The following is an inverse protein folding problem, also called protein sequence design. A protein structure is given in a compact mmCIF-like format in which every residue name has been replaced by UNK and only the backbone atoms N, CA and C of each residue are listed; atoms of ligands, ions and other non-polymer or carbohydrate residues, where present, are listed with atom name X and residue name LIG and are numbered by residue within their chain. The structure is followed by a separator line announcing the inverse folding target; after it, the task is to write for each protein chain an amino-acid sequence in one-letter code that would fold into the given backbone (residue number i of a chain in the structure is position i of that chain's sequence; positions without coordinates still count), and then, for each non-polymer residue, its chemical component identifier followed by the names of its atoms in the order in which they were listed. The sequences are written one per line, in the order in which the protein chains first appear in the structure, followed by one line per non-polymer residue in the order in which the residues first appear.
data_IF_753531190540
#
_entry.id   IF_753531190540
#
_cell.length_a   1.000
_cell.length_b   1.000
_cell.length_c   1.000
_cell.angle_alpha   90.00
_cell.angle_beta   90.00
_cell.angle_gamma   90.00
#
_symmetry.space_group_name_H-M   'P 1'
#
loop_
_entity.id
_entity.type
_entity.pdbx_description
1 polymer ?
#
# COMPACT_ATOMS: atom_id res chain seq x y z
N UNK A 1 -13.68 2.95 -3.46
CA UNK A 1 -13.58 3.40 -4.88
C UNK A 1 -12.33 4.13 -4.45
N UNK A 2 -11.14 4.00 -5.51
CA UNK A 2 -10.58 5.40 -5.08
C UNK A 2 -10.67 6.76 -5.71
N UNK A 3 -10.54 7.68 -5.56
CA UNK A 3 -10.59 9.16 -5.52
C UNK A 3 -9.84 9.23 -7.26
N UNK A 4 -10.78 9.90 -8.10
CA UNK A 4 -10.54 10.70 -9.31
C UNK A 4 -9.21 11.26 -9.25
N UNK A 5 -8.09 11.89 -8.33
CA UNK A 5 -6.89 12.46 -8.56
C UNK A 5 -5.87 11.00 -8.33
N UNK A 6 -6.44 10.15 -7.41
CA UNK A 6 -5.67 8.96 -7.25
C UNK A 6 -5.52 8.03 -8.58
N UNK A 7 -6.68 8.10 -9.13
CA UNK A 7 -6.85 7.31 -10.39
C UNK A 7 -6.00 8.13 -11.64
N UNK A 8 -6.15 9.66 -11.92
CA UNK A 8 -5.15 10.04 -12.85
C UNK A 8 -3.82 9.99 -12.55
N UNK A 9 -3.17 10.26 -10.96
CA UNK A 9 -1.98 10.04 -11.11
C UNK A 9 -1.68 8.55 -11.33
N UNK A 10 -2.30 7.30 -10.85
CA UNK A 10 -1.70 5.69 -11.26
C UNK A 10 -2.08 6.10 -12.54
N UNK A 11 -2.83 6.49 -13.99
CA UNK A 11 -2.85 6.58 -14.99
C UNK A 11 -1.51 7.21 -15.85
N UNK A 12 -1.40 8.57 -15.60
CA UNK A 12 -0.15 9.26 -15.37
C UNK A 12 1.48 8.42 -14.97
N UNK A 13 1.54 7.73 -14.02
CA UNK A 13 2.92 6.76 -13.87
C UNK A 13 2.42 5.68 -14.42
N UNK A 14 1.39 4.93 -14.84
CA UNK A 14 1.38 3.69 -15.95
C UNK A 14 2.18 4.01 -17.41
N UNK A 15 1.59 5.19 -17.80
CA UNK A 15 2.08 5.43 -19.44
C UNK A 15 3.21 6.36 -18.58
N UNK A 16 3.68 6.92 -17.85
CA UNK A 16 5.40 6.93 -17.91
C UNK A 16 6.40 6.01 -17.65
N UNK A 17 5.88 5.03 -17.17
CA UNK A 17 6.68 3.53 -16.91
C UNK A 17 6.63 2.83 -18.24
N UNK A 18 5.42 3.47 -19.59
CA UNK A 18 5.96 2.89 -20.62
C UNK A 18 4.78 1.47 -20.89
N UNK A 19 4.07 1.37 -20.11
CA UNK A 19 2.81 0.09 -20.20
C UNK A 19 1.97 0.67 -21.14
N UNK A 20 1.77 1.55 -21.75
CA UNK A 20 0.81 2.27 -22.78
C UNK A 20 -0.58 2.77 -21.79
N UNK A 21 -1.66 3.56 -22.45
CA UNK A 21 -2.53 3.91 -22.18
C UNK A 21 -3.43 2.68 -21.26
N UNK A 22 -4.57 3.37 -20.17
CA UNK A 22 -5.64 2.02 -19.50
C UNK A 22 -6.29 2.59 -19.40
N UNK A 23 -7.83 2.29 -19.20
CA UNK A 23 -9.07 2.60 -18.95
C UNK A 23 -9.47 2.75 -17.77
N UNK A 24 -10.10 3.44 -17.60
CA UNK A 24 -10.51 3.88 -16.03
C UNK A 24 -11.12 2.62 -15.47
N UNK A 25 -11.87 1.69 -16.28
CA UNK A 25 -12.25 0.40 -15.61
C UNK A 25 -11.08 -0.39 -15.29
N UNK A 26 -10.10 -0.83 -16.03
CA UNK A 26 -9.02 -1.54 -16.05
C UNK A 26 -7.98 -0.93 -14.70
N UNK A 27 -7.75 0.13 -14.43
CA UNK A 27 -7.17 0.79 -13.99
C UNK A 27 -7.92 0.78 -12.16
N UNK A 28 -9.33 0.81 -12.03
CA UNK A 28 -10.26 0.58 -11.33
C UNK A 28 -10.06 -1.39 -10.59
N UNK A 29 -9.98 -2.25 -11.63
CA UNK A 29 -9.47 -3.32 -11.22
C UNK A 29 -7.90 -3.77 -10.46
N UNK A 30 -7.38 -3.11 -11.12
CA UNK A 30 -5.80 -3.10 -10.32
C UNK A 30 -5.85 -2.66 -8.92
N UNK A 31 -7.06 -1.39 -8.79
CA UNK A 31 -6.51 -0.89 -7.35
C UNK A 31 -7.31 -2.00 -6.68
N UNK A 32 -8.54 -2.41 -7.06
CA UNK A 32 -9.23 -3.44 -6.54
C UNK A 32 -8.37 -4.70 -5.77
N UNK A 33 -7.11 -5.32 -6.49
CA UNK A 33 -6.42 -6.49 -6.79
C UNK A 33 -5.25 -5.97 -5.77
N UNK A 34 -4.93 -4.79 -5.63
CA UNK A 34 -3.98 -4.53 -5.24
C UNK A 34 -4.41 -4.42 -3.33
N UNK A 35 -5.55 -3.97 -3.47
CA UNK A 35 -6.45 -3.43 -1.89
C UNK A 35 -6.32 -5.08 -1.28
N UNK A 36 -6.87 -6.17 -2.06
CA UNK A 36 -7.31 -7.51 -1.74
C UNK A 36 -5.88 -7.75 -1.50
N UNK A 37 -5.12 -7.95 -2.22
CA UNK A 37 -3.31 -7.95 -1.86
C UNK A 37 -3.01 -7.65 -0.49
N UNK A 38 -3.41 -6.45 -0.40
CA UNK A 38 -2.82 -5.61 1.05
C UNK A 38 -3.53 -6.22 1.98
N UNK A 39 -4.92 -6.50 2.07
CA UNK A 39 -5.48 -6.91 3.06
C UNK A 39 -5.30 -8.56 3.59
N UNK A 40 -4.52 -9.09 2.28
CA UNK A 40 -3.79 -10.50 2.21
C UNK A 40 -2.59 -10.45 3.07
N UNK A 41 -1.63 -9.80 3.12
CA UNK A 41 -0.22 -9.57 3.38
C UNK A 41 -0.05 -8.71 4.63
N UNK A 42 -1.06 -7.60 4.53
CA UNK A 42 -0.77 -6.60 5.67
C UNK A 42 -1.28 -6.73 6.83
N UNK A 43 -0.25 -7.39 7.73
CA UNK A 43 -0.86 -7.49 9.10
C UNK A 43 -0.57 -6.09 10.19
N UNK A 44 -1.31 -5.33 10.57
CA UNK A 44 -1.64 -4.51 11.74
C UNK A 44 -0.53 -5.37 12.62
N UNK A 45 0.13 -4.27 12.86
CA UNK A 45 1.06 -4.26 14.41
C UNK A 45 0.66 -3.56 15.11
N UNK A 46 -0.16 -4.49 16.44
CA UNK A 46 -0.58 -3.99 17.43
C UNK A 46 0.77 -3.03 18.55
N UNK A 47 0.22 -1.39 18.19
CA UNK A 47 1.11 -0.47 18.84
C UNK A 47 1.53 -1.60 20.23
N UNK A 48 1.20 -1.91 20.86
CA UNK A 48 1.82 -3.07 22.45
C UNK A 48 2.63 -3.99 22.20
N UNK A 49 2.92 -4.70 20.96
CA UNK A 49 4.05 -5.26 20.09
C UNK A 49 5.12 -4.66 19.72
N UNK A 50 5.30 -3.28 19.23
CA UNK A 50 6.02 -2.18 19.14
C UNK A 50 6.41 -1.13 20.53
N UNK A 51 5.52 -1.63 21.45
CA UNK A 51 6.52 -0.75 22.61
C UNK A 51 7.08 -1.99 23.88
N UNK A 52 6.67 -3.34 23.81
CA UNK A 52 7.65 -4.33 23.81
C UNK A 52 8.96 -4.67 23.46
N UNK A 53 9.04 -4.04 21.97
CA UNK A 53 10.36 -4.27 21.21
C UNK A 53 11.35 -3.15 22.09
N UNK A 54 10.98 -1.75 22.14
CA UNK A 54 11.29 -0.68 22.42
C UNK A 54 12.30 -0.57 24.07
N UNK A 55 11.36 -1.92 24.76
CA UNK A 55 11.90 -1.85 26.34
C UNK A 55 13.08 -3.21 26.02
N UNK A 56 12.90 -4.40 25.48
CA UNK A 56 14.03 -5.24 25.20
C UNK A 56 15.67 -4.10 24.57
N UNK A 57 15.21 -3.38 23.56
CA UNK A 57 16.31 -2.44 23.06
C UNK A 57 16.91 -1.71 24.06
N UNK A 58 16.45 -1.18 25.15
CA UNK A 58 16.46 -0.34 26.24
C UNK A 58 17.31 -1.25 27.16
N UNK A 59 16.83 -2.50 27.87
CA UNK A 59 17.46 -3.69 28.17
C UNK A 59 19.12 -4.00 27.85
N UNK A 60 19.22 -4.26 26.64
CA UNK A 60 20.14 -4.85 25.93
C UNK A 60 21.06 -3.76 25.75
N UNK A 61 21.00 -2.28 25.93
CA UNK A 61 21.84 -1.25 25.95
C UNK A 61 22.65 -0.92 27.37
N UNK A 62 22.30 -1.53 28.21
CA UNK A 62 22.38 -1.62 29.91
C UNK A 62 23.80 -2.52 29.96
#
# INVERSE_FOLDING_TARGET
MISETALQEFKTLWVSEGFGEITDEEAMELAAKLLSLFDHIYRPVKKKWLDQVSDEEKLNQT
#
